data_IF_838602250581
#
_entry.id   IF_838602250581
#
_cell.length_a   1.000
_cell.length_b   1.000
_cell.length_c   1.000
_cell.angle_alpha   90.00
_cell.angle_beta   90.00
_cell.angle_gamma   90.00
#
_symmetry.space_group_name_H-M   'P 1'
#
loop_
_entity.id
_entity.type
_entity.pdbx_description
1 polymer ?
#
# COMPACT_ATOMS: atom_id res chain seq x y z
N UNK A 1 -25.88 -60.80 46.56
CA UNK A 1 -23.92 -60.73 45.82
C UNK A 1 -24.00 -60.09 44.33
N UNK A 2 -22.60 -59.64 43.58
CA UNK A 2 -22.62 -58.65 42.47
C UNK A 2 -22.90 -59.68 41.18
N UNK A 3 -23.06 -58.42 40.28
CA UNK A 3 -23.30 -59.12 39.00
C UNK A 3 -23.91 -58.12 37.63
N UNK A 4 -23.71 -57.24 37.92
CA UNK A 4 -23.01 -56.24 36.78
C UNK A 4 -23.42 -56.65 35.01
N UNK A 5 -24.00 -55.40 34.70
CA UNK A 5 -24.05 -55.18 33.16
C UNK A 5 -23.26 -55.41 31.97
N UNK A 6 -23.78 -55.63 30.72
CA UNK A 6 -22.52 -55.14 30.17
C UNK A 6 -24.05 -54.64 28.35
N UNK A 7 -23.45 -52.95 28.67
CA UNK A 7 -24.41 -52.03 27.33
C UNK A 7 -23.54 -52.05 26.17
N UNK A 8 -24.54 -52.05 25.37
CA UNK A 8 -24.82 -52.39 24.09
C UNK A 8 -24.15 -50.52 23.21
N UNK A 9 -22.90 -50.50 23.01
CA UNK A 9 -22.70 -48.98 22.66
C UNK A 9 -22.53 -48.61 20.75
N UNK A 10 -23.89 -48.02 20.60
CA UNK A 10 -24.00 -48.09 19.29
C UNK A 10 -23.32 -46.20 18.86
N UNK A 11 -22.92 -46.73 17.98
CA UNK A 11 -21.92 -45.72 16.96
C UNK A 11 -22.26 -44.64 16.06
N UNK A 12 -21.31 -43.14 17.01
CA UNK A 12 -21.75 -41.79 16.29
C UNK A 12 -20.25 -41.53 15.65
N UNK A 13 -20.34 -41.17 14.13
CA UNK A 13 -19.59 -40.91 13.38
C UNK A 13 -19.72 -39.24 13.45
N UNK A 14 -18.93 -38.24 13.96
CA UNK A 14 -18.78 -37.08 14.04
C UNK A 14 -18.31 -36.64 12.90
N UNK A 15 -19.13 -35.55 11.92
CA UNK A 15 -18.84 -35.72 10.54
C UNK A 15 -17.74 -34.08 11.03
N UNK A 16 -17.00 -33.89 11.20
CA UNK A 16 -16.38 -32.18 10.90
C UNK A 16 -16.35 -31.87 9.73
N UNK A 17 -17.17 -30.96 9.86
CA UNK A 17 -17.19 -29.79 8.66
C UNK A 17 -15.89 -29.49 8.37
N UNK A 18 -15.30 -28.94 7.62
CA UNK A 18 -14.16 -27.50 7.50
C UNK A 18 -14.50 -26.29 6.91
N UNK A 19 -14.28 -25.67 8.04
CA UNK A 19 -14.05 -24.55 7.97
C UNK A 19 -13.69 -23.29 6.95
N UNK A 20 -14.30 -23.22 5.87
CA UNK A 20 -14.46 -22.01 5.17
C UNK A 20 -13.10 -20.95 5.93
N UNK A 21 -11.75 -20.97 5.44
CA UNK A 21 -11.14 -19.35 5.98
C UNK A 21 -11.51 -18.68 4.65
N UNK A 22 -12.67 -17.60 5.02
CA UNK A 22 -12.64 -16.16 4.36
C UNK A 22 -11.24 -15.71 4.69
N UNK A 23 -10.66 -15.30 2.97
CA UNK A 23 -9.20 -14.93 2.99
C UNK A 23 -10.14 -13.55 3.45
N UNK A 24 -9.17 -12.46 3.97
CA UNK A 24 -9.36 -11.06 4.01
C UNK A 24 -8.99 -10.64 2.87
N UNK A 25 -10.10 -9.27 2.55
CA UNK A 25 -9.24 -9.29 0.99
C UNK A 25 -7.77 -8.16 0.91
N UNK A 26 -7.14 -8.82 -0.06
CA UNK A 26 -6.32 -8.06 0.10
C UNK A 26 -6.19 -6.86 -0.13
N UNK A 27 -5.25 -5.84 0.74
CA UNK A 27 -5.56 -4.52 0.62
C UNK A 27 -4.67 -4.02 -0.65
N UNK A 28 -5.57 -3.04 -1.00
CA UNK A 28 -5.46 -2.56 -2.53
C UNK A 28 -4.84 -1.69 -2.36
N UNK A 29 -3.59 -1.63 -3.37
CA UNK A 29 -3.10 -0.01 -3.79
C UNK A 29 -3.69 0.79 -4.26
N UNK A 30 -4.98 0.96 -4.81
CA UNK A 30 -5.59 1.38 -5.98
C UNK A 30 -6.85 2.75 -4.82
N UNK A 31 -6.71 3.83 -5.23
CA UNK A 31 -6.98 5.28 -4.12
C UNK A 31 -6.86 6.47 -4.53
N UNK A 32 -6.72 7.39 -3.75
CA UNK A 32 -6.18 8.46 -3.63
C UNK A 32 -5.04 7.83 -1.89
N UNK A 33 -4.09 8.63 -2.02
CA UNK A 33 -3.09 8.23 -0.66
C UNK A 33 -2.39 9.90 -0.26
N UNK A 34 -2.36 10.17 0.98
CA UNK A 34 -1.79 11.62 1.64
C UNK A 34 -0.91 11.14 2.43
N UNK A 35 0.40 11.43 2.14
CA UNK A 35 1.44 11.70 2.45
C UNK A 35 1.45 11.84 4.22
N UNK A 36 2.25 11.43 5.34
CA UNK A 36 2.09 11.55 6.41
C UNK A 36 2.23 13.05 6.73
N UNK A 37 2.81 13.89 5.88
CA UNK A 37 3.24 15.34 6.47
C UNK A 37 1.29 16.26 5.80
N UNK A 38 0.69 15.76 5.12
CA UNK A 38 -0.86 16.20 4.62
C UNK A 38 -0.10 17.04 3.71
N UNK A 39 0.92 16.88 3.15
CA UNK A 39 1.19 18.12 1.62
C UNK A 39 0.96 17.64 0.27
N UNK A 40 1.07 16.52 0.24
CA UNK A 40 0.91 15.86 -1.14
C UNK A 40 -0.13 14.64 -1.18
N UNK A 41 -1.25 14.95 -2.08
CA UNK A 41 -2.12 13.46 -2.19
C UNK A 41 -1.60 13.36 -3.64
N UNK A 42 -1.87 11.67 -3.74
CA UNK A 42 -1.05 10.76 -4.84
C UNK A 42 -2.72 9.64 -5.15
N UNK A 43 -2.77 9.78 -6.48
CA UNK A 43 -4.22 9.08 -6.98
C UNK A 43 -3.26 7.75 -7.81
N UNK A 44 -3.16 6.69 -7.09
CA UNK A 44 -2.47 5.25 -7.75
C UNK A 44 -3.86 4.76 -8.78
N UNK A 45 -3.10 4.35 -9.84
CA UNK A 45 -3.95 3.28 -10.26
C UNK A 45 -2.87 2.68 -11.50
N UNK A 46 -3.66 1.62 -12.75
CA UNK A 46 -2.88 1.19 -13.18
C UNK A 46 -2.25 1.87 -14.55
N UNK A 47 -1.08 1.47 -15.15
CA UNK A 47 -0.43 1.79 -16.10
C UNK A 47 -0.20 0.95 -17.01
N UNK A 48 -0.84 0.06 -18.17
CA UNK A 48 -0.23 -1.14 -18.33
C UNK A 48 -0.43 -2.06 -17.50
N UNK A 49 0.62 -2.98 -17.13
CA UNK A 49 0.77 -4.31 -16.46
C UNK A 49 1.72 -3.90 -15.44
N UNK A 50 1.55 -2.49 -15.12
CA UNK A 50 2.06 -1.66 -13.71
C UNK A 50 1.03 -1.15 -13.11
N UNK A 51 1.47 -0.59 -11.30
CA UNK A 51 0.90 0.16 -10.87
C UNK A 51 1.50 1.34 -10.88
N UNK A 52 1.09 2.44 -10.76
CA UNK A 52 1.40 3.48 -10.99
C UNK A 52 0.73 4.73 -9.68
N UNK A 53 1.47 6.57 -10.21
CA UNK A 53 0.43 7.00 -9.24
C UNK A 53 1.26 8.44 -9.43
N UNK A 54 0.27 9.10 -9.76
CA UNK A 54 0.41 11.19 -10.31
C UNK A 54 -0.64 11.59 -9.09
N UNK A 55 0.52 12.43 -8.44
CA UNK A 55 0.10 13.67 -7.41
C UNK A 55 -1.40 14.53 -8.01
N UNK A 56 -2.30 14.44 -7.46
CA UNK A 56 -3.70 15.11 -7.61
C UNK A 56 -3.75 16.28 -6.58
N UNK A 57 -2.84 16.43 -5.94
CA UNK A 57 -2.87 17.66 -5.02
C UNK A 57 -1.72 17.86 -4.28
N UNK A 58 -1.38 19.29 -4.44
CA UNK A 58 -0.19 19.53 -2.95
C UNK A 58 -0.28 20.77 -2.66
N UNK A 59 0.61 20.74 -1.58
CA UNK A 59 -0.04 22.25 -0.61
C UNK A 59 0.94 23.46 -1.48
N UNK A 60 0.79 24.96 -1.06
CA UNK A 60 1.85 26.07 -1.95
C UNK A 60 3.11 25.39 -1.33
N UNK A 61 3.64 25.05 0.08
CA UNK A 61 4.86 24.99 0.41
C UNK A 61 5.36 23.61 -0.42
N UNK A 62 4.71 22.26 -0.53
CA UNK A 62 5.45 21.36 -1.41
C UNK A 62 5.25 22.10 -2.61
N UNK A 63 4.67 22.78 -3.34
CA UNK A 63 4.80 23.01 -4.83
C UNK A 63 5.68 24.45 -4.77
N UNK A 64 6.04 24.87 -4.17
CA UNK A 64 7.48 25.80 -3.90
C UNK A 64 8.48 25.11 -3.86
N UNK A 65 8.63 24.22 -3.06
CA UNK A 65 10.01 22.92 -2.81
C UNK A 65 10.04 22.33 -4.13
N UNK A 66 9.16 21.84 -4.73
CA UNK A 66 9.50 21.19 -6.06
C UNK A 66 9.99 22.22 -7.05
N UNK A 67 9.49 23.19 -7.21
CA UNK A 67 9.99 24.29 -8.03
C UNK A 67 11.33 25.08 -7.74
N UNK A 68 11.77 25.06 -6.79
CA UNK A 68 13.55 25.18 -6.09
C UNK A 68 14.37 23.63 -6.84
N UNK A 69 13.42 22.73 -6.58
CA UNK A 69 14.09 21.35 -7.46
C UNK A 69 14.20 21.16 -8.97
N UNK A 70 13.08 22.21 -9.46
CA UNK A 70 13.62 22.42 -11.06
C UNK A 70 11.98 21.32 -11.39
N UNK A 71 10.77 21.54 -10.68
CA UNK A 71 10.09 20.96 -11.24
C UNK A 71 9.10 21.87 -11.29
N UNK A 72 8.33 22.39 -12.20
CA UNK A 72 7.48 23.70 -12.30
C UNK A 72 5.96 23.47 -12.52
N UNK A 73 5.41 21.95 -12.77
CA UNK A 73 4.22 21.65 -12.99
C UNK A 73 4.20 20.16 -11.89
N UNK A 74 4.20 20.19 -10.76
CA UNK A 74 4.05 19.78 -9.60
C UNK A 74 2.61 18.50 -9.41
N UNK A 75 1.27 19.34 -9.89
CA UNK A 75 0.41 18.65 -9.97
C UNK A 75 0.40 17.87 -11.51
N UNK A 76 0.03 16.28 -11.34
CA UNK A 76 -0.24 15.73 -12.53
C UNK A 76 1.19 14.78 -12.40
N UNK A 77 2.51 15.29 -12.24
CA UNK A 77 3.55 14.88 -12.14
C UNK A 77 3.18 13.13 -11.64
N UNK A 78 3.68 11.91 -11.82
CA UNK A 78 3.56 11.02 -11.74
C UNK A 78 4.73 10.43 -10.99
N UNK A 79 4.36 10.78 -9.30
CA UNK A 79 5.32 10.34 -8.83
C UNK A 79 5.64 8.79 -8.42
N UNK A 80 5.20 7.78 -8.41
CA UNK A 80 4.99 6.38 -8.72
C UNK A 80 5.23 6.17 -10.08
N UNK A 81 6.36 5.38 -10.40
CA UNK A 81 6.83 5.18 -11.41
C UNK A 81 7.02 3.66 -11.87
N UNK A 82 6.14 2.87 -12.55
CA UNK A 82 6.95 1.40 -13.09
C UNK A 82 6.74 0.32 -11.57
N UNK A 83 6.03 0.30 -11.02
CA UNK A 83 6.01 -0.90 -9.75
C UNK A 83 5.04 -2.17 -10.25
N UNK A 84 6.20 -3.15 -9.89
CA UNK A 84 5.81 -4.30 -10.73
C UNK A 84 5.18 -5.30 -9.05
N UNK A 85 4.29 -6.05 -8.88
CA UNK A 85 3.92 -7.01 -8.07
C UNK A 85 4.81 -7.81 -7.32
N UNK A 86 4.71 -7.84 -5.90
CA UNK A 86 5.75 -9.16 -5.31
C UNK A 86 4.55 -9.82 -4.45
N UNK A 87 5.02 -10.32 -3.77
CA UNK A 87 4.64 -11.38 -2.71
C UNK A 87 4.47 -10.26 -1.39
N UNK A 88 4.60 -9.63 -1.30
CA UNK A 88 4.16 -8.50 -0.16
C UNK A 88 3.83 -7.13 -0.10
N UNK A 89 3.24 -6.95 -1.60
CA UNK A 89 3.55 -5.81 -2.28
C UNK A 89 4.13 -4.89 -3.48
N UNK A 90 4.73 -4.09 -3.97
CA UNK A 90 5.35 -3.39 -5.35
C UNK A 90 6.34 -3.27 -5.02
N UNK A 91 7.29 -3.14 -5.89
CA UNK A 91 8.48 -2.47 -6.55
C UNK A 91 8.80 -1.92 -7.57
N UNK A 92 8.85 -0.48 -7.34
CA UNK A 92 9.23 0.15 -8.70
C UNK A 92 9.92 1.69 -8.22
N UNK A 93 9.64 2.86 -9.25
CA UNK A 93 10.63 3.96 -8.60
C UNK A 93 9.62 4.75 -8.09
N UNK A 94 10.48 5.68 -7.14
CA UNK A 94 9.43 6.81 -6.84
C UNK A 94 10.23 8.68 -7.24
N UNK A 95 9.51 9.10 -8.10
CA UNK A 95 10.15 10.29 -8.05
C UNK A 95 10.26 11.36 -6.92
N UNK A 96 11.12 12.25 -7.21
CA UNK A 96 11.16 13.12 -5.40
C UNK A 96 11.39 14.69 -5.83
N UNK A 97 10.29 15.21 -6.06
CA UNK A 97 10.12 16.65 -6.76
C UNK A 97 11.03 17.60 -6.22
N UNK A 98 11.26 17.93 -4.97
CA UNK A 98 11.96 18.20 -4.32
C UNK A 98 13.89 18.47 -4.30
N UNK A 99 14.10 17.28 -5.19
CA UNK A 99 15.50 16.65 -5.29
C UNK A 99 15.63 17.05 -6.79
N UNK A 100 14.49 16.59 -7.86
CA UNK A 100 14.39 16.41 -9.47
C UNK A 100 14.70 14.92 -9.33
N UNK A 101 15.10 13.98 -8.48
CA UNK A 101 15.59 12.54 -8.59
C UNK A 101 14.74 11.73 -8.39
N UNK A 102 15.21 10.19 -9.00
CA UNK A 102 14.43 8.99 -8.69
C UNK A 102 15.27 7.95 -8.23
N UNK A 103 14.77 7.46 -7.01
CA UNK A 103 15.20 6.05 -6.32
C UNK A 103 14.32 4.92 -6.55
N UNK A 104 14.76 4.24 -5.89
CA UNK A 104 13.91 2.89 -5.79
C UNK A 104 13.34 2.67 -4.77
N UNK A 105 11.85 2.23 -4.59
CA UNK A 105 11.28 2.16 -3.89
C UNK A 105 10.15 0.87 -3.87
N UNK A 106 9.86 0.95 -2.16
CA UNK A 106 8.67 -0.82 -2.38
C UNK A 106 7.60 0.18 -1.76
N UNK A 107 6.39 -0.73 -2.07
CA UNK A 107 5.02 -0.11 -1.44
C UNK A 107 4.41 -1.42 -0.53
N UNK A 108 4.12 -1.30 0.73
CA UNK A 108 3.61 -2.52 1.07
C UNK A 108 1.84 -1.75 1.58
N UNK A 109 1.13 -2.32 1.50
CA UNK A 109 -0.06 -2.61 1.99
C UNK A 109 0.14 -2.86 3.81
N UNK A 110 -0.71 -1.80 4.62
CA UNK A 110 -0.44 -1.70 6.17
C UNK A 110 -2.12 -1.90 6.45
N UNK A 111 -3.19 -2.82 6.61
CA UNK A 111 -4.60 -2.63 6.92
C UNK A 111 -5.28 -2.21 5.47
N UNK A 112 -7.02 -1.55 5.65
CA UNK A 112 -7.25 -1.53 4.71
C UNK A 112 -7.03 -0.18 3.96
N UNK A 113 -6.07 0.96 5.01
CA UNK A 113 -6.70 2.39 5.05
C UNK A 113 -5.03 2.61 4.89
N UNK A 114 -3.90 2.16 4.94
CA UNK A 114 -2.36 2.33 5.15
C UNK A 114 -1.69 1.87 4.09
N UNK A 115 -0.29 2.82 3.10
CA UNK A 115 0.36 1.94 2.22
C UNK A 115 1.68 2.70 2.75
N UNK A 116 2.40 1.98 3.44
CA UNK A 116 3.71 2.50 3.56
C UNK A 116 4.96 2.50 2.40
N UNK A 117 5.55 3.78 2.10
CA UNK A 117 6.13 3.71 0.91
C UNK A 117 7.68 4.12 1.28
N UNK A 118 8.71 3.02 0.97
CA UNK A 118 9.93 3.16 1.34
C UNK A 118 10.76 3.91 0.63
N UNK A 119 11.75 4.70 0.30
CA UNK A 119 12.43 5.31 -0.57
C UNK A 119 13.87 4.90 -0.26
N UNK A 120 14.81 4.50 -1.15
CA UNK A 120 16.14 4.27 -0.63
C UNK A 120 16.76 4.93 -1.69
N UNK A 121 18.68 5.22 -1.26
CA UNK A 121 19.04 6.20 -1.73
C UNK A 121 20.53 4.77 -1.96
N UNK A 122 21.89 5.24 -2.41
CA UNK A 122 22.97 4.41 -2.68
C UNK A 122 22.49 2.93 -2.77
N UNK A 123 21.93 2.73 -4.31
CA UNK A 123 21.67 1.18 -4.27
C UNK A 123 20.72 0.32 -2.57
N UNK A 124 20.39 1.24 -2.62
CA UNK A 124 19.25 0.59 -1.73
C UNK A 124 20.33 0.59 -0.01
N UNK A 125 20.94 0.80 0.33
CA UNK A 125 21.65 1.17 1.37
C UNK A 125 21.07 1.55 2.25
N UNK A 126 20.46 3.07 2.14
CA UNK A 126 19.98 3.96 3.29
C UNK A 126 18.78 4.27 3.01
N UNK A 127 17.55 4.09 3.75
CA UNK A 127 16.61 3.85 3.00
C UNK A 127 15.07 5.18 4.20
N UNK A 128 14.60 5.58 3.80
CA UNK A 128 13.85 5.99 4.47
C UNK A 128 11.86 5.33 4.12
N UNK A 129 11.00 5.18 4.95
CA UNK A 129 9.62 5.11 5.06
C UNK A 129 8.56 6.20 5.83
N UNK A 130 7.20 6.21 4.84
CA UNK A 130 6.45 6.77 5.26
C UNK A 130 5.14 5.46 5.00
N UNK A 131 4.56 6.28 6.05
CA UNK A 131 2.94 5.33 6.29
C UNK A 131 1.65 6.46 5.23
N UNK A 132 1.45 6.23 4.25
CA UNK A 132 0.46 6.93 3.70
C UNK A 132 -0.94 6.85 3.95
N UNK A 133 -1.86 7.89 4.01
CA UNK A 133 -3.25 6.76 4.64
C UNK A 133 -4.37 7.17 3.61
N UNK A 134 -4.89 6.68 3.32
CA UNK A 134 -6.20 6.62 2.10
C UNK A 134 -7.26 7.76 2.74
N UNK A 135 -7.56 8.52 1.62
CA UNK A 135 -8.64 9.43 1.75
C UNK A 135 -9.63 9.48 0.54
N UNK A 136 -10.28 9.58 0.51
CA UNK A 136 -11.79 9.88 -0.14
C UNK A 136 -11.47 11.55 -1.29
N UNK A 137 -11.28 11.95 -0.68
CA UNK A 137 -10.72 13.46 -1.41
C UNK A 137 -9.40 13.95 -0.91
N UNK A 138 -8.72 14.85 -1.71
CA UNK A 138 -7.61 15.30 -1.09
C UNK A 138 -8.41 16.62 -0.78
N UNK A 139 -7.37 17.35 0.08
CA UNK A 139 -7.57 18.67 1.07
C UNK A 139 -7.93 19.66 -0.27
N UNK A 140 -8.76 20.48 0.08
CA UNK A 140 -9.52 21.46 -1.00
C UNK A 140 -8.74 21.99 -2.20
N UNK A 141 -9.16 20.74 -3.19
CA UNK A 141 -9.15 20.71 -4.40
C UNK A 141 -10.30 21.49 -4.92
#
# INVERSE_FOLDING_TARGET
MRGMLAAAIAAAAASVLPAEATAAPAASPLGTWLNPYGSVAVRTGACGDRLCGWIVWASAEAQADAREGGVTGLIGTQLLENYRPTAGGWVGTVFVPDMGRRFYSKIEPVGSDGLRVKGCILHGLVCRSQLWHRVAQPPHA
#
